data_IF_971988755397
#
_entry.id   IF_971988755397
#
_cell.length_a   1.000
_cell.length_b   1.000
_cell.length_c   1.000
_cell.angle_alpha   90.00
_cell.angle_beta   90.00
_cell.angle_gamma   90.00
#
_symmetry.space_group_name_H-M   'P 1'
#
loop_
_entity.id
_entity.type
_entity.pdbx_description
1 polymer ?
#
# COMPACT_ATOMS: atom_id res chain seq x y z
N UNK A 1 -3.79 -17.07 3.34
CA UNK A 1 -2.34 -17.18 2.74
C UNK A 1 -1.63 -17.92 3.50
N UNK A 2 -0.47 -18.58 3.30
CA UNK A 2 0.23 -19.28 3.61
C UNK A 2 1.72 -18.58 4.03
N UNK A 3 1.67 -18.30 5.26
CA UNK A 3 3.18 -17.52 5.59
C UNK A 3 4.53 -18.65 5.04
N UNK A 4 5.34 -18.34 3.97
CA UNK A 4 6.20 -19.07 4.30
C UNK A 4 7.19 -18.83 5.02
N UNK A 5 7.56 -20.14 5.97
CA UNK A 5 8.08 -19.96 7.37
C UNK A 5 9.63 -20.80 7.09
N UNK A 6 9.74 -20.99 5.84
CA UNK A 6 11.64 -21.64 5.30
C UNK A 6 12.41 -20.33 5.33
N UNK A 7 11.92 -19.19 5.24
CA UNK A 7 12.67 -18.18 5.11
C UNK A 7 12.78 -16.71 5.91
N UNK A 8 14.02 -16.45 6.84
CA UNK A 8 13.75 -15.36 7.52
C UNK A 8 14.26 -14.28 6.76
N UNK A 9 13.56 -13.18 6.54
CA UNK A 9 13.93 -11.67 5.81
C UNK A 9 15.70 -11.46 6.36
N UNK A 10 15.23 -11.49 7.46
CA UNK A 10 16.76 -11.27 8.39
C UNK A 10 18.46 -11.51 7.22
N UNK A 11 17.93 -12.89 7.08
CA UNK A 11 19.32 -13.78 6.32
C UNK A 11 19.56 -13.27 5.18
N UNK A 12 18.66 -12.47 4.80
CA UNK A 12 18.73 -11.94 3.18
C UNK A 12 18.56 -10.42 3.20
N UNK A 13 18.67 -9.74 4.53
CA UNK A 13 18.69 -7.93 3.68
C UNK A 13 19.55 -7.23 4.59
N UNK A 14 20.25 -6.21 4.53
CA UNK A 14 21.29 -6.06 4.92
C UNK A 14 20.88 -4.41 5.05
N UNK A 15 21.05 -3.63 5.64
CA UNK A 15 21.16 -1.50 5.85
C UNK A 15 21.62 -1.28 4.84
N UNK A 16 20.71 -0.40 4.08
CA UNK A 16 21.14 0.12 2.57
C UNK A 16 20.27 -0.57 1.70
N UNK A 17 20.15 -1.83 1.91
CA UNK A 17 19.26 -2.89 0.38
C UNK A 17 18.31 -1.75 0.24
N UNK A 18 17.42 -2.33 -1.45
CA UNK A 18 16.70 -2.28 -1.94
C UNK A 18 16.08 -2.95 -2.85
N UNK A 19 15.18 -3.34 -2.87
CA UNK A 19 13.88 -4.15 -3.75
C UNK A 19 12.81 -4.02 -4.27
N UNK A 20 12.15 -4.09 -5.77
CA UNK A 20 11.39 -4.46 -5.46
C UNK A 20 10.35 -5.59 -5.62
N UNK A 21 9.41 -4.82 -4.94
CA UNK A 21 7.96 -5.77 -4.91
C UNK A 21 7.03 -5.42 -5.38
N UNK A 22 6.44 -6.64 -6.32
CA UNK A 22 5.81 -6.54 -7.46
C UNK A 22 4.17 -6.92 -6.98
N UNK A 23 3.39 -6.38 -6.72
CA UNK A 23 2.18 -6.83 -6.46
C UNK A 23 1.21 -6.71 -7.06
N UNK A 24 0.01 -7.59 -7.37
CA UNK A 24 -0.74 -7.27 -8.73
C UNK A 24 -0.60 -7.81 -9.61
N UNK A 25 -0.21 -8.99 -10.49
CA UNK A 25 0.74 -8.98 -11.71
C UNK A 25 -0.62 -8.90 -12.53
N UNK A 26 -1.78 -8.37 -12.56
CA UNK A 26 -2.61 -7.34 -13.50
C UNK A 26 -2.47 -5.94 -13.61
N UNK A 27 -2.21 -5.54 -12.36
CA UNK A 27 -1.61 -4.27 -12.37
C UNK A 27 -0.44 -3.35 -12.11
N UNK A 28 0.61 -4.31 -12.22
CA UNK A 28 2.30 -4.40 -12.31
C UNK A 28 2.77 -3.55 -11.28
N UNK A 29 1.85 -3.12 -9.91
CA UNK A 29 2.15 -2.60 -8.80
C UNK A 29 3.62 -2.57 -8.07
N UNK A 30 4.78 -1.70 -8.23
CA UNK A 30 6.00 -2.09 -7.82
C UNK A 30 6.10 -1.08 -6.95
N UNK A 31 6.29 -1.49 -5.82
CA UNK A 31 6.81 -1.24 -4.60
C UNK A 31 8.23 -0.98 -4.27
N UNK A 32 9.15 0.35 -4.05
CA UNK A 32 10.01 0.35 -3.63
C UNK A 32 10.90 0.23 -2.45
N UNK A 33 11.08 -0.93 -1.91
CA UNK A 33 11.45 -0.94 -0.62
C UNK A 33 12.57 -1.04 -0.36
N UNK A 34 13.10 -0.72 0.72
CA UNK A 34 14.46 0.67 1.43
C UNK A 34 14.73 -0.16 2.78
N UNK A 35 15.50 -1.31 2.72
CA UNK A 35 16.08 -1.25 4.79
C UNK A 35 16.89 -0.24 4.93
N UNK A 36 16.31 0.82 5.40
CA UNK A 36 16.80 2.37 5.67
C UNK A 36 17.74 1.81 7.37
N UNK A 37 17.70 0.79 8.11
CA UNK A 37 18.69 0.17 9.40
C UNK A 37 17.56 -0.89 9.81
N UNK A 38 18.91 -1.72 10.79
CA UNK A 38 18.67 -3.20 11.40
C UNK A 38 18.96 -2.86 12.75
N UNK A 39 17.81 -2.73 13.61
CA UNK A 39 17.72 -2.45 14.93
C UNK A 39 17.50 -3.74 15.85
N UNK A 40 18.29 -4.94 16.41
CA UNK A 40 18.07 -5.45 17.85
C UNK A 40 17.29 -5.14 18.88
N UNK A 41 15.56 -5.36 18.94
CA UNK A 41 14.74 -4.60 19.29
C UNK A 41 13.69 -5.62 19.60
N UNK A 42 14.25 -6.78 21.06
CA UNK A 42 13.29 -8.24 21.45
C UNK A 42 12.32 -7.44 21.73
N UNK A 43 11.72 -6.16 22.59
CA UNK A 43 10.31 -6.13 22.70
C UNK A 43 9.48 -5.79 21.44
N UNK A 44 9.79 -5.16 20.51
CA UNK A 44 9.14 -5.73 18.87
C UNK A 44 8.55 -6.59 18.44
N UNK A 45 7.42 -7.64 18.48
CA UNK A 45 7.14 -8.63 18.11
C UNK A 45 6.73 -8.93 16.81
N UNK A 46 6.15 -7.74 16.15
CA UNK A 46 5.24 -7.17 15.18
C UNK A 46 5.90 -6.10 14.46
N UNK A 47 4.94 -6.14 13.02
CA UNK A 47 5.45 -4.55 12.48
C UNK A 47 4.76 -3.72 12.90
N UNK A 48 5.12 -2.34 12.68
CA UNK A 48 4.47 -0.92 12.94
C UNK A 48 4.84 -0.46 12.49
N UNK A 49 3.55 0.62 11.58
CA UNK A 49 3.54 1.39 11.40
C UNK A 49 4.24 2.85 11.75
N UNK A 50 4.98 3.73 11.89
CA UNK A 50 5.42 4.82 12.22
C UNK A 50 5.15 6.18 11.52
N UNK A 51 4.91 5.96 10.13
CA UNK A 51 4.94 7.40 9.57
C UNK A 51 3.80 6.95 8.08
N UNK A 52 3.15 7.57 7.50
CA UNK A 52 2.73 7.70 6.05
C UNK A 52 2.47 8.88 5.94
N UNK A 53 2.36 8.74 4.21
CA UNK A 53 2.39 9.68 3.55
C UNK A 53 1.64 9.34 2.16
N UNK A 54 0.58 9.78 1.59
CA UNK A 54 -0.43 10.08 0.53
C UNK A 54 -1.49 9.19 1.11
N UNK A 55 -2.02 9.01 0.15
CA UNK A 55 -3.65 7.97 -0.06
C UNK A 55 -3.12 6.63 -0.27
N UNK A 56 -3.77 5.66 0.01
CA UNK A 56 -3.38 4.11 -0.41
C UNK A 56 -4.08 4.70 -2.18
N UNK A 57 -3.72 3.63 -3.32
CA UNK A 57 -4.36 3.35 -4.04
C UNK A 57 -5.59 2.34 -4.11
N UNK A 58 -6.31 3.31 -5.13
CA UNK A 58 -7.54 1.69 -5.11
C UNK A 58 -7.25 0.65 -6.29
N UNK A 59 -6.95 -0.77 -5.38
CA UNK A 59 -7.36 -2.01 -5.93
C UNK A 59 -7.76 -1.90 -7.15
N UNK A 60 -7.44 -2.60 -7.98
CA UNK A 60 -8.07 -2.93 -9.60
C UNK A 60 -8.48 -1.65 -10.60
N UNK A 61 -7.63 -0.58 -10.24
CA UNK A 61 -7.83 0.63 -10.93
C UNK A 61 -6.90 0.58 -12.17
N UNK A 62 -6.20 -0.18 -12.98
CA UNK A 62 -5.24 -0.71 -14.03
C UNK A 62 -4.34 0.03 -14.08
N UNK A 63 -3.58 -0.17 -12.50
CA UNK A 63 -1.99 -0.03 -12.73
C UNK A 63 -1.50 1.63 -12.61
N UNK A 64 -0.35 1.74 -12.40
CA UNK A 64 0.17 3.34 -12.31
C UNK A 64 -0.85 4.37 -13.52
N UNK A 65 -0.70 3.55 -14.82
CA UNK A 65 -1.62 4.43 -16.01
C UNK A 65 -3.17 4.64 -15.53
N UNK A 66 -3.95 3.65 -14.70
CA UNK A 66 -5.30 3.86 -14.85
C UNK A 66 -5.71 4.34 -13.72
N UNK A 67 -4.53 4.56 -12.20
CA UNK A 67 -4.33 5.87 -11.43
C UNK A 67 -4.00 7.12 -11.75
N UNK A 68 -3.18 6.99 -13.38
CA UNK A 68 -3.35 9.02 -13.76
C UNK A 68 -4.93 9.05 -14.10
N UNK A 69 -5.37 8.59 -15.20
CA UNK A 69 -6.41 8.69 -15.54
C UNK A 69 -7.30 9.05 -14.44
N UNK A 70 -7.50 7.76 -13.43
CA UNK A 70 -8.75 8.29 -12.45
C UNK A 70 -8.33 9.75 -11.51
N UNK A 71 -6.85 9.89 -11.68
CA UNK A 71 -6.88 11.12 -10.43
C UNK A 71 -6.74 12.43 -11.34
N UNK A 72 -7.06 12.46 -12.65
CA UNK A 72 -7.29 13.40 -13.52
C UNK A 72 -8.68 13.65 -14.09
N UNK A 73 -9.18 12.67 -13.99
CA UNK A 73 -11.07 12.19 -14.23
C UNK A 73 -11.82 12.87 -12.81
N UNK A 74 -11.29 12.74 -11.59
CA UNK A 74 -11.55 13.33 -10.85
C UNK A 74 -11.46 14.74 -10.39
N UNK A 75 -10.39 15.51 -10.61
CA UNK A 75 -10.03 16.58 -10.45
C UNK A 75 -10.88 17.27 -11.31
N UNK A 76 -12.03 16.97 -12.02
CA UNK A 76 -12.42 17.92 -13.22
C UNK A 76 -13.98 17.30 -13.28
N UNK A 77 -14.93 17.71 -12.45
CA UNK A 77 -16.86 17.27 -12.21
C UNK A 77 -17.32 17.67 -13.49
N UNK A 78 -16.68 18.28 -14.40
CA UNK A 78 -16.99 18.65 -15.61
C UNK A 78 -17.09 16.78 -16.85
N UNK A 79 -16.13 16.15 -16.58
CA UNK A 79 -15.26 14.86 -17.24
C UNK A 79 -16.54 14.56 -17.27
N UNK A 80 -16.63 13.61 -18.79
CA UNK A 80 -18.34 12.64 -18.94
C UNK A 80 -17.75 11.72 -17.95
N UNK A 81 -16.75 11.58 -17.89
CA UNK A 81 -16.21 9.63 -17.07
C UNK A 81 -15.78 10.31 -15.24
N UNK A 82 -16.29 11.59 -15.09
CA UNK A 82 -16.38 11.87 -13.65
C UNK A 82 -17.55 10.63 -12.79
N UNK A 83 -18.75 10.98 -13.02
CA UNK A 83 -19.73 9.84 -12.36
C UNK A 83 -19.71 8.38 -12.40
N UNK A 84 -18.62 7.89 -13.53
CA UNK A 84 -18.65 6.61 -13.69
C UNK A 84 -17.32 6.56 -12.49
N UNK A 85 -16.00 7.50 -12.73
CA UNK A 85 -14.92 7.18 -11.55
C UNK A 85 -15.65 7.48 -9.99
N UNK A 86 -16.26 8.47 -10.06
CA UNK A 86 -16.98 8.21 -8.03
C UNK A 86 -17.47 7.26 -8.23
N UNK A 87 -18.42 6.61 -8.88
CA UNK A 87 -19.62 5.62 -8.47
C UNK A 87 -18.26 4.33 -8.08
N UNK A 88 -17.35 4.20 -9.05
CA UNK A 88 -16.56 3.01 -9.21
C UNK A 88 -15.48 3.00 -7.90
N UNK A 89 -15.44 4.30 -7.47
CA UNK A 89 -14.00 4.92 -6.30
C UNK A 89 -14.93 4.73 -5.13
N UNK A 90 -16.14 4.83 -4.81
CA UNK A 90 -17.35 5.17 -3.57
C UNK A 90 -16.70 3.95 -2.61
N UNK A 91 -16.74 3.02 -2.83
CA UNK A 91 -16.29 1.75 -1.78
C UNK A 91 -14.68 1.97 -1.30
N UNK A 92 -14.05 2.36 -2.35
CA UNK A 92 -12.55 2.63 -1.70
C UNK A 92 -12.17 4.32 -0.73
N UNK A 93 -13.09 5.19 -1.29
CA UNK A 93 -13.39 6.33 -1.11
C UNK A 93 -13.61 6.30 0.38
N UNK A 94 -14.77 5.52 0.91
CA UNK A 94 -15.41 5.53 2.00
C UNK A 94 -14.43 4.99 3.15
N UNK A 95 -13.34 3.93 2.60
CA UNK A 95 -12.03 3.17 3.23
C UNK A 95 -11.37 4.12 3.41
N UNK A 96 -10.61 5.55 2.94
CA UNK A 96 -10.15 6.45 2.46
C UNK A 96 -10.01 6.99 4.43
N UNK A 97 -11.08 7.17 4.73
CA UNK A 97 -11.31 7.63 5.90
C UNK A 97 -10.89 7.07 7.42
N UNK A 98 -10.87 5.52 7.18
CA UNK A 98 -10.38 4.61 8.32
C UNK A 98 -8.93 3.89 7.66
N UNK A 99 -8.33 4.83 6.86
CA UNK A 99 -6.57 4.41 7.10
C UNK A 99 -5.77 5.33 7.69
N UNK A 100 -5.83 5.33 8.78
CA UNK A 100 -5.18 6.11 10.00
C UNK A 100 -3.84 5.15 10.51
N UNK A 101 -2.78 5.78 10.75
CA UNK A 101 -1.57 5.14 11.72
C UNK A 101 -1.81 4.52 12.35
N UNK A 102 -3.22 4.10 13.39
CA UNK A 102 -4.01 3.62 14.62
C UNK A 102 -4.23 2.46 14.25
N UNK A 103 -5.57 3.08 13.09
CA UNK A 103 -6.44 1.55 12.53
C UNK A 103 -5.54 0.58 11.61
N UNK A 104 -4.46 1.55 11.34
CA UNK A 104 -3.21 0.36 10.46
C UNK A 104 -2.84 -0.74 11.45
N UNK A 105 -1.80 -0.27 12.43
CA UNK A 105 -1.41 -0.51 13.36
C UNK A 105 -2.09 -1.57 14.44
N UNK A 106 -3.71 -1.30 14.32
CA UNK A 106 -4.86 -2.12 15.40
C UNK A 106 -5.12 -3.47 14.35
N UNK A 107 -4.56 -3.28 13.03
CA UNK A 107 -4.95 -4.37 12.23
C UNK A 107 -4.03 -5.16 12.04
N UNK A 108 -2.12 -4.80 12.28
CA UNK A 108 -1.15 -5.68 11.95
C UNK A 108 -0.92 -6.24 13.52
N UNK A 109 -1.94 -5.86 14.83
CA UNK A 109 -2.09 -6.06 15.87
C UNK A 109 -2.65 -7.70 16.25
N UNK A 110 -3.49 -7.80 15.22
CA UNK A 110 -4.30 -9.28 15.35
C UNK A 110 -3.94 -9.77 13.75
N UNK A 111 -2.76 -9.76 13.30
CA UNK A 111 -1.85 -10.97 12.21
C UNK A 111 -1.34 -11.59 13.19
#
# INVERSE_FOLDING_TARGET
MKYDEEVQLLEYIRSGDVFLYEYDFGDDWRHRIEVTQIIEKPSLRKARLIDMQGDPVPEDVGGVDGYAEFKQVMSDPSDEQYEHFSMWSERFRSRLSIHTLNSINFSLDRL
#
